data_IF_151335748839
#
_entry.id   IF_151335748839
#
_cell.length_a   1.000
_cell.length_b   1.000
_cell.length_c   1.000
_cell.angle_alpha   90.00
_cell.angle_beta   90.00
_cell.angle_gamma   90.00
#
_symmetry.space_group_name_H-M   'P 1'
#
loop_
_entity.id
_entity.type
_entity.pdbx_description
1 polymer ?
#
# COMPACT_ATOMS: atom_id res chain seq x y z
N UNK A 1 10.13 -9.89 2.79
CA UNK A 1 10.29 -8.86 4.02
C UNK A 1 8.93 -9.11 4.05
N UNK A 2 7.99 -8.95 5.28
CA UNK A 2 6.74 -8.69 5.93
C UNK A 2 6.43 -7.67 4.99
N UNK A 3 5.04 -8.49 4.63
CA UNK A 3 4.18 -7.21 3.66
C UNK A 3 3.84 -6.06 4.27
N UNK A 4 3.85 -5.76 5.39
CA UNK A 4 3.21 -4.70 5.55
C UNK A 4 4.90 -3.44 5.80
N UNK A 5 6.25 -3.99 5.26
CA UNK A 5 7.07 -3.40 5.48
C UNK A 5 7.16 -2.91 4.13
N UNK A 6 6.71 -3.41 3.32
CA UNK A 6 6.66 -3.29 1.60
C UNK A 6 5.95 -2.20 1.26
N UNK A 7 4.52 -2.13 1.88
CA UNK A 7 3.23 -1.46 1.98
C UNK A 7 3.85 0.50 2.62
N UNK A 8 4.40 0.11 3.70
CA UNK A 8 5.17 1.17 4.46
C UNK A 8 6.05 2.16 3.77
N UNK A 9 6.82 1.48 2.85
CA UNK A 9 7.95 1.74 2.14
C UNK A 9 7.24 2.60 0.59
N UNK A 10 6.16 1.78 0.03
CA UNK A 10 5.80 2.37 -0.98
C UNK A 10 5.16 3.46 -0.60
N UNK A 11 4.33 4.05 0.67
CA UNK A 11 3.53 4.91 1.16
C UNK A 11 4.44 6.43 1.58
N UNK A 12 5.26 5.81 2.09
CA UNK A 12 6.52 6.88 2.37
C UNK A 12 7.25 7.43 0.72
N UNK A 13 7.04 6.62 0.30
CA UNK A 13 7.89 6.99 -1.11
C UNK A 13 7.20 7.48 -1.96
N UNK A 14 5.84 7.43 -2.17
CA UNK A 14 4.75 8.09 -2.30
C UNK A 14 4.56 9.85 -1.96
N UNK A 15 4.77 9.60 -0.40
CA UNK A 15 4.48 10.91 0.29
C UNK A 15 5.66 11.83 0.13
N UNK A 16 7.24 11.14 -0.19
CA UNK A 16 8.09 11.92 -0.26
C UNK A 16 8.13 12.61 -1.73
N UNK A 17 8.25 11.31 -2.86
CA UNK A 17 8.21 11.67 -3.70
C UNK A 17 6.84 13.10 -4.52
N UNK A 18 5.73 13.34 -3.98
CA UNK A 18 4.51 13.79 -4.27
C UNK A 18 5.57 15.91 -3.67
N UNK A 19 6.34 15.68 -2.54
CA UNK A 19 6.45 17.02 -2.20
C UNK A 19 7.72 17.53 -3.43
N UNK A 20 8.03 17.62 -4.17
CA UNK A 20 8.35 17.77 -5.57
C UNK A 20 7.64 18.66 -6.31
N UNK A 21 6.25 18.11 -6.28
CA UNK A 21 4.72 18.25 -7.01
C UNK A 21 4.77 19.91 -6.41
N UNK A 22 4.44 19.42 -5.52
CA UNK A 22 4.15 20.65 -4.42
C UNK A 22 5.23 21.81 -4.82
N UNK A 23 6.17 21.82 -4.39
CA UNK A 23 7.23 22.83 -4.83
C UNK A 23 7.21 23.28 -6.71
N UNK A 24 6.42 22.28 -8.04
CA UNK A 24 6.40 22.39 -8.73
C UNK A 24 5.28 24.02 -8.92
N UNK A 25 4.22 23.66 -8.08
CA UNK A 25 2.69 24.24 -8.10
C UNK A 25 3.08 25.30 -7.84
N UNK A 26 3.31 25.53 -6.28
CA UNK A 26 3.44 26.56 -5.67
C UNK A 26 4.74 27.39 -5.25
N UNK A 27 5.83 26.68 -6.00
CA UNK A 27 7.16 27.42 -5.77
C UNK A 27 7.60 27.69 -7.25
N UNK A 28 8.80 28.31 -6.98
CA UNK A 28 9.91 28.67 -7.76
C UNK A 28 10.59 27.50 -8.97
N UNK A 29 9.98 26.36 -8.50
CA UNK A 29 10.82 24.80 -9.13
C UNK A 29 10.20 25.08 -10.63
N UNK A 30 8.87 25.76 -10.77
CA UNK A 30 8.16 25.75 -11.97
C UNK A 30 9.29 26.71 -13.21
N UNK A 31 9.79 27.73 -12.38
CA UNK A 31 10.67 28.65 -13.52
C UNK A 31 12.27 28.19 -13.51
N UNK A 32 12.61 27.08 -12.92
CA UNK A 32 13.62 26.32 -13.51
C UNK A 32 13.18 25.07 -14.63
N UNK A 33 13.48 25.41 -15.69
CA UNK A 33 13.09 24.54 -17.02
C UNK A 33 13.61 23.21 -16.96
N UNK A 34 14.94 22.79 -16.24
CA UNK A 34 15.59 21.38 -15.83
C UNK A 34 14.27 21.28 -14.80
N UNK A 35 14.37 21.58 -13.94
CA UNK A 35 13.42 20.81 -12.76
C UNK A 35 12.00 20.64 -13.37
N UNK A 36 11.40 21.37 -14.00
CA UNK A 36 10.08 21.49 -14.39
C UNK A 36 9.69 20.64 -15.20
N UNK A 37 10.76 19.83 -16.46
CA UNK A 37 11.03 18.99 -16.81
C UNK A 37 10.96 17.66 -15.98
N UNK A 38 11.90 17.77 -15.41
CA UNK A 38 12.25 16.28 -14.25
C UNK A 38 10.81 16.32 -13.40
N UNK A 39 10.12 16.88 -13.09
CA UNK A 39 8.60 16.66 -11.77
C UNK A 39 7.51 16.29 -13.32
N UNK A 40 7.72 16.80 -14.61
CA UNK A 40 6.74 16.61 -15.69
C UNK A 40 6.67 15.04 -15.89
N UNK A 41 8.24 14.94 -16.20
CA UNK A 41 8.51 13.61 -16.93
C UNK A 41 8.75 12.64 -16.63
N UNK A 42 9.31 12.82 -15.00
CA UNK A 42 9.50 11.51 -14.61
C UNK A 42 8.94 11.45 -12.77
N UNK A 43 8.59 12.95 -12.20
CA UNK A 43 7.95 12.62 -10.67
C UNK A 43 6.58 12.32 -10.68
N UNK A 44 5.88 13.33 -11.64
CA UNK A 44 4.54 12.60 -11.94
C UNK A 44 4.19 11.66 -12.16
N UNK A 45 4.70 10.81 -13.20
CA UNK A 45 4.30 9.31 -13.61
C UNK A 45 4.66 8.54 -12.25
N UNK A 46 6.18 8.68 -11.53
CA UNK A 46 6.39 7.60 -10.47
C UNK A 46 5.44 8.22 -9.47
N UNK A 47 4.62 9.28 -8.76
CA UNK A 47 3.76 9.30 -7.91
C UNK A 47 2.36 8.68 -8.68
N UNK A 48 2.35 8.94 -9.62
CA UNK A 48 0.94 8.23 -10.59
C UNK A 48 0.84 6.60 -10.39
N UNK A 49 2.12 6.24 -10.46
CA UNK A 49 2.14 4.93 -10.66
C UNK A 49 2.16 4.34 -9.07
N UNK A 50 2.93 4.85 -8.16
CA UNK A 50 3.22 4.63 -6.74
C UNK A 50 1.48 4.78 -6.07
N UNK A 51 0.81 5.64 -6.43
CA UNK A 51 -0.33 5.84 -6.16
C UNK A 51 -1.23 4.80 -6.48
N UNK A 52 -1.32 4.13 -8.05
CA UNK A 52 -1.78 3.23 -8.30
C UNK A 52 -1.77 2.26 -8.09
N UNK A 53 -0.42 1.93 -7.82
CA UNK A 53 -0.09 0.62 -6.94
C UNK A 53 -0.72 0.52 -5.48
N UNK A 54 -0.72 1.23 -4.82
CA UNK A 54 -1.42 1.43 -3.12
C UNK A 54 -2.89 1.12 -3.34
N UNK A 55 -3.56 1.62 -4.40
CA UNK A 55 -4.84 1.73 -4.53
C UNK A 55 -5.26 0.48 -5.25
N UNK A 56 -4.98 0.05 -6.06
CA UNK A 56 -4.87 -1.78 -6.82
C UNK A 56 -4.30 -3.02 -6.84
N UNK A 57 -2.92 -2.74 -5.47
CA UNK A 57 -2.27 -3.08 -5.10
C UNK A 57 -2.88 -4.67 -4.50
N UNK A 58 -4.25 -4.31 -3.66
CA UNK A 58 -4.69 -5.61 -2.70
C UNK A 58 -5.47 -5.98 -4.30
N UNK A 59 -6.11 -5.26 -5.62
CA UNK A 59 -6.63 -6.03 -6.52
C UNK A 59 -5.83 -7.11 -7.64
N UNK A 60 -4.30 -6.66 -7.81
CA UNK A 60 -3.27 -7.34 -8.20
C UNK A 60 -3.12 -8.28 -7.24
N UNK A 61 -2.85 -8.74 -5.99
CA UNK A 61 -2.96 -10.26 -5.24
C UNK A 61 -4.06 -11.05 -5.53
N UNK A 62 -5.41 -10.57 -5.59
CA UNK A 62 -6.24 -10.92 -5.71
C UNK A 62 -6.40 -11.38 -7.24
N UNK A 63 -6.02 -11.01 -8.34
CA UNK A 63 -5.90 -11.40 -9.98
C UNK A 63 -4.34 -12.41 -10.04
N UNK A 64 -3.36 -12.26 -9.35
CA UNK A 64 -2.27 -12.65 -10.02
C UNK A 64 -2.42 -14.22 -9.03
N UNK A 65 -3.70 -14.39 -8.21
CA UNK A 65 -3.84 -15.61 -7.70
C UNK A 65 -2.50 -16.21 -6.60
N UNK A 66 -1.98 -15.30 -5.77
CA UNK A 66 -1.21 -15.97 -4.45
C UNK A 66 -2.04 -16.06 -3.71
N UNK A 67 -2.42 -17.44 -3.73
CA UNK A 67 -3.59 -17.83 -2.78
C UNK A 67 -2.51 -17.52 -1.30
N UNK A 68 -2.62 -16.80 -0.62
CA UNK A 68 -2.69 -16.77 0.94
C UNK A 68 -3.41 -17.72 1.33
N UNK A 69 -2.94 -18.81 0.99
CA UNK A 69 -2.94 -19.90 2.28
C UNK A 69 -3.31 -18.95 3.30
N UNK A 70 -4.52 -18.59 3.77
CA UNK A 70 -4.80 -18.11 5.46
C UNK A 70 -4.72 -19.91 5.57
N UNK A 71 -3.81 -20.00 6.16
CA UNK A 71 -4.16 -21.09 7.38
C UNK A 71 -5.21 -20.54 8.05
N UNK A 72 -6.46 -22.42 8.18
CA UNK A 72 -7.32 -21.07 9.23
C UNK A 72 -7.58 -21.05 10.40
N UNK A 73 -7.19 -19.45 10.80
CA UNK A 73 -7.40 -19.25 12.36
C UNK A 73 -7.83 -19.93 12.77
N UNK A 74 -7.04 -21.35 13.47
CA UNK A 74 -7.48 -21.97 14.87
C UNK A 74 -7.17 -20.63 15.86
N UNK A 75 -8.24 -20.55 16.13
CA UNK A 75 -8.33 -19.15 17.39
C UNK A 75 -8.15 -20.59 18.54
N UNK A 76 -7.23 -20.42 19.47
CA UNK A 76 -7.04 -21.05 20.62
C UNK A 76 -8.02 -20.96 21.74
N UNK A 77 -8.13 -19.52 21.61
CA UNK A 77 -9.21 -19.40 22.95
C UNK A 77 -11.21 -19.81 22.68
N UNK A 78 -11.11 -20.65 22.48
CA UNK A 78 -12.47 -20.77 22.49
C UNK A 78 -12.70 -22.45 23.29
N UNK A 79 -12.23 -22.82 24.38
CA UNK A 79 -12.15 -23.92 25.50
C UNK A 79 -13.85 -24.29 25.35
N UNK A 80 -14.00 -25.53 24.64
CA UNK A 80 -14.99 -25.93 23.82
C UNK A 80 -15.90 -25.99 25.21
N UNK A 81 -17.13 -25.11 24.53
CA UNK A 81 -18.49 -25.38 25.11
C UNK A 81 -18.91 -26.54 25.24
N UNK A 82 -18.21 -27.85 26.21
CA UNK A 82 -19.10 -28.80 26.56
C UNK A 82 -20.32 -28.88 26.79
N UNK A 83 -21.51 -29.35 26.01
CA UNK A 83 -22.88 -29.59 26.55
C UNK A 83 -22.91 -30.21 28.09
N UNK A 84 -22.97 -29.68 29.17
CA UNK A 84 -23.06 -30.65 30.22
C UNK A 84 -24.45 -31.32 30.11
N UNK A 85 -24.61 -32.34 29.25
CA UNK A 85 -25.62 -33.40 29.50
C UNK A 85 -25.89 -33.56 31.03
N UNK A 86 -26.94 -32.59 31.28
CA UNK A 86 -28.14 -32.90 32.41
C UNK A 86 -28.71 -34.36 31.82
N UNK A 87 -28.14 -35.72 32.05
CA UNK A 87 -28.97 -36.78 32.40
C UNK A 87 -29.64 -37.00 33.50
N UNK A 88 -31.12 -36.69 33.70
CA UNK A 88 -32.10 -37.26 34.72
C UNK A 88 -31.39 -37.24 35.92
#
# INVERSE_FOLDING_TARGET
MKAATERLLIRWFHIMASIPILGYIYGPVAQLPEAALMVKAVILPLVILSGFWLWKGHWVKKWVGIGTGKAPSTNPRKPGLRPFKLKA
#
